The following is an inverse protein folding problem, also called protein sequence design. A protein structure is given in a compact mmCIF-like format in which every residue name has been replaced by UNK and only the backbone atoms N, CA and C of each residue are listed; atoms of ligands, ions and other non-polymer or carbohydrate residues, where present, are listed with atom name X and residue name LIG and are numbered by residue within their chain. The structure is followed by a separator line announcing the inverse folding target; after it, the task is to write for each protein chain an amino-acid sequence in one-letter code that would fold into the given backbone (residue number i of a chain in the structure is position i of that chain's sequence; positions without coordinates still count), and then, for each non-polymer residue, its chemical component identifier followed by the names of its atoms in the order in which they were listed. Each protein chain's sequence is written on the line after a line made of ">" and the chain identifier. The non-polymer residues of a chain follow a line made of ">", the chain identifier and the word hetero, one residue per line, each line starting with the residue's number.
data_IF_285078602579
#
_entry.id   IF_285078602579
#
_cell.length_a   1.000
_cell.length_b   1.000
_cell.length_c   1.000
_cell.angle_alpha   90.00
_cell.angle_beta   90.00
_cell.angle_gamma   90.00
#
_symmetry.space_group_name_H-M   'P 1'
#
loop_
_entity.id
_entity.type
_entity.pdbx_description
1 polymer ?
#
# COMPACT_ATOMS: atom_id res chain seq x y z
N UNK A 1 4.16 15.78 -16.54
CA UNK A 1 3.98 14.19 -16.60
C UNK A 1 4.67 13.64 -14.80
N UNK A 2 3.80 13.32 -13.73
CA UNK A 2 4.22 12.58 -13.11
C UNK A 2 5.21 11.52 -12.88
N UNK A 3 6.20 11.63 -12.75
CA UNK A 3 7.53 10.46 -12.97
C UNK A 3 6.93 9.04 -11.89
N UNK A 4 7.49 7.82 -12.71
CA UNK A 4 6.71 6.98 -12.28
C UNK A 4 7.33 6.79 -10.57
N UNK A 5 6.71 5.79 -9.91
CA UNK A 5 6.53 5.51 -8.20
C UNK A 5 7.57 4.10 -8.03
N UNK A 6 8.42 4.06 -7.52
CA UNK A 6 8.24 2.80 -6.27
C UNK A 6 7.74 3.08 -5.41
N UNK A 7 7.48 1.86 -4.43
CA UNK A 7 6.90 1.89 -3.38
C UNK A 7 8.00 0.64 -2.35
N UNK A 8 7.90 1.49 -0.79
CA UNK A 8 8.41 0.65 0.11
C UNK A 8 7.18 0.38 0.88
N UNK A 9 6.81 -1.11 1.57
CA UNK A 9 5.13 -1.04 2.12
C UNK A 9 5.86 -1.71 3.53
N UNK A 10 5.35 -1.14 4.46
CA UNK A 10 6.35 -1.69 6.18
C UNK A 10 4.82 -1.91 6.39
N UNK A 11 5.04 -3.32 7.00
CA UNK A 11 3.96 -4.27 7.88
C UNK A 11 4.69 -4.80 8.71
N UNK A 12 3.94 -4.32 10.04
CA UNK A 12 4.42 -5.15 11.59
C UNK A 12 3.57 -6.67 11.28
N UNK A 13 4.57 -7.90 11.27
CA UNK A 13 3.80 -9.09 11.13
C UNK A 13 3.30 -9.32 12.73
N UNK A 14 3.88 -8.85 13.51
CA UNK A 14 3.40 -9.04 15.20
C UNK A 14 2.14 -8.14 15.50
N UNK A 15 1.91 -7.51 14.73
CA UNK A 15 0.53 -5.87 15.17
C UNK A 15 -0.28 -6.77 15.25
N UNK A 16 -0.72 -6.48 16.47
CA UNK A 16 -2.32 -7.06 16.80
C UNK A 16 -3.56 -6.34 16.10
N UNK A 17 -4.69 -6.83 16.00
CA UNK A 17 -6.12 -6.20 15.28
C UNK A 17 -6.24 -7.13 14.07
N UNK A 18 -7.20 -7.13 13.35
CA UNK A 18 -7.54 -7.13 12.44
C UNK A 18 -8.57 -6.21 11.73
N UNK A 19 -8.60 -6.28 10.01
CA UNK A 19 -9.64 -5.06 9.40
C UNK A 19 -10.42 -6.12 8.86
N UNK A 20 -11.84 -5.94 8.61
CA UNK A 20 -12.75 -6.78 7.40
C UNK A 20 -12.45 -5.81 6.03
N UNK A 21 -12.29 -6.36 4.91
CA UNK A 21 -12.41 -5.38 3.80
C UNK A 21 -11.73 -6.39 2.08
N UNK A 22 -12.25 -6.32 1.61
CA UNK A 22 -11.97 -7.00 0.52
C UNK A 22 -10.83 -7.14 -0.03
N UNK A 23 -9.88 -8.53 -0.78
CA UNK A 23 -8.74 -7.56 -1.04
C UNK A 23 -8.75 -6.95 -2.39
N UNK A 24 -10.05 -6.84 -3.73
CA UNK A 24 -9.51 -5.95 -4.91
C UNK A 24 -11.33 -5.53 -4.95
N UNK A 25 -11.48 -4.57 -5.44
CA UNK A 25 -12.79 -4.22 -5.41
C UNK A 25 -13.64 -4.62 -5.99
N UNK A 26 -14.98 -4.74 -5.60
CA UNK A 26 -16.07 -5.55 -5.34
C UNK A 26 -16.19 -7.50 -4.95
N UNK A 27 -14.57 -7.46 -4.45
CA UNK A 27 -14.33 -8.80 -4.02
C UNK A 27 -14.77 -9.38 -2.87
N UNK A 28 -15.25 -10.38 -2.64
CA UNK A 28 -15.61 -10.73 -0.92
C UNK A 28 -14.74 -10.15 0.19
N UNK A 29 -15.15 -9.58 1.11
CA UNK A 29 -14.84 -8.91 2.28
C UNK A 29 -14.59 -10.05 3.04
N UNK A 30 -12.92 -10.30 3.61
CA UNK A 30 -12.42 -10.65 4.77
C UNK A 30 -11.78 -10.14 5.82
N UNK A 31 -11.34 -11.26 6.16
CA UNK A 31 -10.71 -10.59 7.84
C UNK A 31 -9.43 -10.68 7.79
N UNK A 32 -8.58 -9.72 7.66
CA UNK A 32 -7.21 -9.85 7.18
C UNK A 32 -6.66 -9.28 9.10
N UNK A 33 -5.63 -9.91 9.65
CA UNK A 33 -4.62 -9.52 10.14
C UNK A 33 -3.04 -9.57 9.95
N UNK A 34 -1.72 -8.57 10.21
CA UNK A 34 -0.97 -7.91 9.43
C UNK A 34 -0.73 -9.00 8.68
N UNK A 35 -0.27 -10.47 9.12
CA UNK A 35 0.77 -11.45 8.43
C UNK A 35 -0.38 -11.82 7.46
N UNK A 36 -1.74 -11.86 7.19
CA UNK A 36 -2.41 -11.83 6.18
C UNK A 36 -2.52 -11.22 5.12
N UNK A 37 -2.42 -9.35 5.15
CA UNK A 37 -2.49 -8.27 4.78
C UNK A 37 -0.91 -8.45 3.97
N UNK A 38 -0.09 -8.44 4.44
CA UNK A 38 1.20 -8.76 4.03
C UNK A 38 1.22 -10.05 2.57
N UNK A 39 0.82 -11.14 3.23
CA UNK A 39 0.94 -12.07 2.40
C UNK A 39 -0.06 -11.90 0.92
N UNK A 40 -0.96 -11.07 1.19
CA UNK A 40 -1.90 -10.86 0.07
C UNK A 40 -1.46 -9.88 -0.99
N UNK A 41 -1.12 -8.73 -0.20
CA UNK A 41 0.15 -7.60 -1.26
C UNK A 41 0.81 -7.99 -1.91
N UNK A 42 1.92 -9.08 -1.05
CA UNK A 42 2.79 -10.07 -2.26
C UNK A 42 2.61 -10.39 -3.26
N UNK A 43 0.99 -11.10 -2.83
CA UNK A 43 0.37 -11.37 -4.20
C UNK A 43 -0.39 -10.78 -4.88
N UNK A 44 -0.60 -10.05 -4.64
CA UNK A 44 -1.09 -8.91 -5.37
C UNK A 44 -0.20 -8.23 -6.56
N UNK A 45 1.03 -7.98 -6.02
CA UNK A 45 2.10 -7.47 -6.42
C UNK A 45 2.70 -8.06 -7.40
N UNK A 46 3.19 -9.49 -6.74
CA UNK A 46 3.63 -10.60 -8.17
C UNK A 46 2.24 -11.03 -8.73
N UNK A 47 1.02 -11.13 -9.22
CA UNK A 47 0.16 -11.35 -9.88
C UNK A 47 -0.09 -10.19 -10.99
N UNK A 48 0.27 -9.17 -10.55
CA UNK A 48 0.19 -7.40 -11.32
C UNK A 48 1.84 -7.48 -11.81
N UNK A 49 3.02 -8.54 -11.87
CA UNK A 49 3.92 -8.06 -12.23
C UNK A 49 4.78 -6.26 -11.56
N UNK A 50 4.40 -6.26 -10.91
CA UNK A 50 4.98 -5.49 -9.87
C UNK A 50 5.85 -5.12 -9.24
N UNK A 51 6.55 -6.34 -9.11
CA UNK A 51 7.66 -6.58 -7.99
C UNK A 51 9.06 -5.63 -8.13
N UNK A 52 9.02 -5.02 -9.05
CA UNK A 52 10.33 -4.41 -9.59
C UNK A 52 10.10 -2.93 -8.57
N UNK A 53 8.83 -2.30 -9.08
CA UNK A 53 8.30 -1.68 -8.53
C UNK A 53 7.71 -1.21 -6.67
N UNK A 54 7.36 -2.66 -6.49
CA UNK A 54 6.83 -2.78 -4.68
C UNK A 54 7.74 -3.84 -4.28
N UNK A 55 8.24 -2.99 -2.99
CA UNK A 55 8.99 -3.71 -2.44
C UNK A 55 8.37 -3.54 -0.65
N UNK A 56 8.46 -4.53 0.15
CA UNK A 56 7.79 -5.32 1.49
C UNK A 56 8.82 -5.03 2.27
N UNK A 57 8.35 -4.44 3.68
CA UNK A 57 9.61 -4.63 4.67
C UNK A 57 8.48 -5.09 5.71
N UNK A 58 9.22 -5.74 6.73
CA UNK A 58 9.12 -6.36 7.99
C UNK A 58 9.23 -5.37 8.77
N UNK A 59 8.48 -4.13 9.89
CA UNK A 59 8.68 -3.46 10.95
C UNK A 59 7.37 -3.01 11.00
N UNK A 60 8.23 -1.59 12.24
CA UNK A 60 7.00 -1.09 12.77
C UNK A 60 6.37 0.27 11.71
N UNK A 61 5.21 0.19 11.34
CA UNK A 61 4.34 0.96 10.54
C UNK A 61 4.33 2.53 11.64
N UNK A 62 4.81 2.67 12.59
CA UNK A 62 4.05 4.07 13.41
C UNK A 62 2.80 3.27 13.81
N UNK A 63 2.31 4.42 15.11
CA UNK A 63 0.93 4.72 15.37
C UNK A 63 0.51 3.16 15.89
N UNK A 64 1.10 2.72 16.61
CA UNK A 64 0.71 1.46 17.59
C UNK A 64 -0.43 1.88 18.90
N UNK A 65 -1.08 2.95 19.06
CA UNK A 65 -1.47 3.26 20.19
C UNK A 65 -2.89 2.63 20.52
N UNK A 66 -3.57 1.85 19.26
CA UNK A 66 -4.62 1.33 19.50
C UNK A 66 -4.70 0.20 18.57
N UNK A 67 -5.65 -1.23 18.56
CA UNK A 67 -5.79 -2.10 17.41
C UNK A 67 -5.22 -1.89 15.95
N UNK A 68 -4.20 -2.22 15.12
CA UNK A 68 -4.31 -2.50 14.32
C UNK A 68 -4.70 -3.19 13.01
N UNK A 69 -4.15 -3.92 12.08
CA UNK A 69 -2.77 -3.59 11.20
C UNK A 69 -2.68 -1.96 10.73
N UNK A 70 -1.93 -1.45 10.74
CA UNK A 70 -1.33 -0.33 9.97
C UNK A 70 -0.31 -0.63 9.19
N UNK A 71 -0.15 0.25 7.74
CA UNK A 71 0.33 0.34 6.77
C UNK A 71 1.24 1.69 6.55
N UNK A 72 2.43 1.12 6.14
CA UNK A 72 3.01 2.52 5.88
C UNK A 72 3.68 2.37 4.81
N UNK A 73 3.47 3.51 3.72
CA UNK A 73 4.11 3.35 2.12
C UNK A 73 4.96 4.78 2.09
N UNK A 74 6.28 4.22 1.58
CA UNK A 74 7.17 4.83 1.39
C UNK A 74 7.35 5.26 0.24
N UNK A 75 7.44 6.18 -0.61
CA UNK A 75 7.33 6.65 -1.95
C UNK A 75 8.64 7.16 -2.52
N UNK A 76 9.14 6.42 -3.56
CA UNK A 76 10.15 6.76 -4.23
C UNK A 76 10.41 7.33 -5.53
N UNK A 77 10.93 8.20 -6.45
CA UNK A 77 10.66 8.26 -7.48
C UNK A 77 11.33 6.98 -8.68
N UNK A 78 10.94 6.29 -9.97
CA UNK A 78 11.93 5.29 -10.39
C UNK A 78 13.11 6.21 -10.97
N UNK A 79 14.33 5.57 -11.07
CA UNK A 79 15.31 6.04 -11.69
C UNK A 79 15.24 6.29 -13.11
N UNK A 80 16.07 7.07 -13.80
CA UNK A 80 16.11 7.12 -15.34
C UNK A 80 16.84 6.33 -15.66
N UNK A 81 16.99 5.72 -16.62
CA UNK A 81 17.54 4.58 -17.13
C UNK A 81 19.18 4.83 -16.94
N UNK A 82 20.32 4.49 -16.33
CA UNK A 82 21.54 4.44 -16.04
C UNK A 82 21.80 5.50 -15.04
N UNK A 83 20.83 5.75 -14.24
CA UNK A 83 20.80 6.91 -13.27
C UNK A 83 20.74 5.47 -11.77
N UNK A 84 21.38 5.73 -11.00
CA UNK A 84 21.42 5.04 -10.01
C UNK A 84 20.07 5.29 -9.17
N UNK A 85 19.47 4.30 -8.35
CA UNK A 85 18.40 4.48 -7.34
C UNK A 85 18.95 5.69 -6.52
N UNK A 86 17.93 6.28 -5.94
CA UNK A 86 17.87 7.61 -4.98
C UNK A 86 16.61 6.80 -4.29
N UNK A 87 17.39 6.61 -2.97
CA UNK A 87 16.84 6.26 -1.25
C UNK A 87 15.89 7.18 -0.54
N UNK A 88 16.12 8.65 -1.19
CA UNK A 88 15.24 9.55 -0.43
C UNK A 88 13.44 9.13 -0.90
N UNK A 89 13.17 9.28 -0.11
CA UNK A 89 11.57 9.43 -0.07
C UNK A 89 10.85 10.57 -0.32
N UNK A 90 10.11 10.46 -2.00
CA UNK A 90 9.39 11.92 -1.93
C UNK A 90 7.90 11.85 -1.36
N UNK A 91 7.73 11.10 -0.82
CA UNK A 91 6.36 11.24 0.20
C UNK A 91 6.29 9.98 1.11
N UNK A 92 5.57 9.90 1.91
CA UNK A 92 4.40 9.00 2.92
C UNK A 92 3.49 9.06 2.80
N UNK A 93 2.52 7.71 2.85
CA UNK A 93 1.41 7.67 3.66
C UNK A 93 1.36 6.59 4.75
N UNK A 94 0.85 6.86 5.63
CA UNK A 94 0.29 5.30 6.89
C UNK A 94 -1.14 5.91 7.12
N UNK A 95 -1.68 4.46 6.28
CA UNK A 95 -2.61 4.18 7.12
C UNK A 95 -2.68 3.47 8.85
N UNK A 96 -2.69 4.55 9.62
CA UNK A 96 -3.00 4.15 10.64
C UNK A 96 -4.38 4.83 11.29
N UNK A 97 -4.99 2.87 11.49
CA UNK A 97 -6.31 2.75 12.64
C UNK A 97 -7.18 2.93 11.13
N UNK A 98 -6.86 3.22 9.21
CA UNK A 98 -7.87 3.55 8.00
C UNK A 98 -7.87 2.85 7.34
N UNK A 99 -7.20 1.04 7.46
CA UNK A 99 -7.12 0.55 6.51
C UNK A 99 -8.37 -0.09 6.45
N UNK A 100 -9.44 -0.13 6.89
CA UNK A 100 -11.23 -0.57 7.28
C UNK A 100 -11.77 0.67 6.68
N UNK A 101 -11.39 1.43 6.10
CA UNK A 101 -11.90 2.57 5.35
C UNK A 101 -11.47 2.58 3.74
N UNK A 102 -11.36 1.78 3.43
CA UNK A 102 -10.37 1.78 2.03
C UNK A 102 -11.45 0.17 1.43
N UNK A 103 -11.95 1.11 0.11
CA UNK A 103 -12.69 -0.09 -0.46
C UNK A 103 -12.08 -1.62 -0.64
N UNK A 104 -10.88 -1.52 -0.79
CA UNK A 104 -10.36 -2.62 -0.82
C UNK A 104 -8.50 -2.86 -0.59
N UNK A 105 -8.23 -4.05 -0.43
CA UNK A 105 -6.61 -3.78 0.15
C UNK A 105 -5.43 -3.41 -0.93
N UNK A 106 -6.19 -3.64 -2.46
CA UNK A 106 -5.40 -3.04 -3.11
C UNK A 106 -4.91 -1.32 -3.47
N UNK A 107 -6.28 -0.91 -3.13
CA UNK A 107 -6.20 0.51 -3.48
C UNK A 107 -4.42 1.12 -2.14
N UNK A 108 -4.27 0.31 -1.30
CA UNK A 108 -2.75 0.62 -0.79
C UNK A 108 -1.80 1.01 -2.01
N UNK A 109 -1.76 0.29 -2.43
CA UNK A 109 -0.68 0.21 -3.62
C UNK A 109 -1.06 1.08 -5.09
N UNK A 110 -2.41 0.81 -5.60
CA UNK A 110 -2.86 1.35 -6.48
C UNK A 110 -2.92 3.08 -6.19
N UNK A 111 -3.06 3.99 -5.27
CA UNK A 111 -3.41 4.79 -4.57
C UNK A 111 -2.21 5.50 -4.91
N UNK A 112 -0.94 4.94 -4.32
CA UNK A 112 0.70 5.42 -3.97
C UNK A 112 1.57 5.08 -5.52
N UNK A 113 1.06 4.23 -6.33
CA UNK A 113 2.39 3.83 -7.48
C UNK A 113 1.86 5.20 -8.45
N UNK A 114 0.69 5.68 -8.28
CA UNK A 114 0.35 7.15 -9.30
C UNK A 114 -0.21 6.99 -10.84
N UNK A 115 -1.70 5.89 -10.68
CA UNK A 115 -2.44 6.25 -11.93
C UNK A 115 -3.63 7.79 -11.67
N UNK A 116 -2.74 8.23 -12.42
CA UNK A 116 -3.23 9.73 -12.72
C UNK A 116 -4.77 9.81 -12.81
N UNK A 117 -5.67 8.25 -12.30
CA UNK A 117 -7.41 8.35 -12.78
C UNK A 117 -7.58 8.10 -11.82
N UNK A 118 -7.14 7.71 -10.90
CA UNK A 118 -7.84 6.71 -9.37
C UNK A 118 -8.14 8.29 -8.11
N UNK A 119 -7.31 9.03 -7.98
CA UNK A 119 -7.74 10.10 -6.80
C UNK A 119 -8.97 11.47 -7.79
N UNK A 120 -9.16 11.63 -9.19
CA UNK A 120 -9.81 12.10 -9.64
C UNK A 120 -11.52 11.83 -9.79
N UNK A 121 -11.75 10.17 -9.94
CA UNK A 121 -12.95 9.63 -9.92
C UNK A 121 -13.67 9.26 -8.59
N UNK A 122 -12.57 9.67 -7.88
CA UNK A 122 -13.16 10.08 -6.38
C UNK A 122 -14.23 11.45 -5.57
N UNK A 123 -13.62 11.94 -6.30
CA UNK A 123 -14.18 13.20 -6.19
C UNK A 123 -15.75 13.64 -7.44
N UNK A 124 -15.75 12.43 -8.08
CA UNK A 124 -16.62 12.78 -9.19
C UNK A 124 -17.68 12.24 -8.83
N UNK A 125 -18.42 11.38 -7.50
CA UNK A 125 -19.64 10.68 -7.61
C UNK A 125 -20.43 11.57 -7.20
N UNK A 126 -22.22 11.65 -7.32
CA UNK A 126 -22.55 12.93 -6.68
C UNK A 126 -22.91 12.96 -5.54
#
# INVERSE_FOLDING_TARGET
>A
MTRARRLVVTICPREPGVVTLPVERGGRAMRLGAVAILKTLRSLVDARGLADRVRFREGCAGGCSADGPNVSVEIFPVPAPGERPDNVAVGWKTYVYSLASLDCLASVIEENLGSASAASRRRRAP
#
